data_IF_101590989877
#
_entry.id   IF_101590989877
#
_cell.length_a   1.000
_cell.length_b   1.000
_cell.length_c   1.000
_cell.angle_alpha   90.00
_cell.angle_beta   90.00
_cell.angle_gamma   90.00
#
_symmetry.space_group_name_H-M   'P 1'
#
loop_
_entity.id
_entity.type
_entity.pdbx_description
1 polymer ?
#
# COMPACT_ATOMS: atom_id res chain seq x y z
N UNK A 1 -31.16 -64.63 -8.64
CA UNK A 1 -30.06 -63.74 -8.01
C UNK A 1 -29.00 -64.38 -7.08
N UNK A 2 -28.15 -64.89 -7.45
CA UNK A 2 -26.80 -65.76 -6.54
C UNK A 2 -26.07 -64.83 -6.81
N UNK A 3 -26.11 -64.37 -5.15
CA UNK A 3 -24.68 -63.44 -4.34
C UNK A 3 -23.77 -65.05 -3.98
N UNK A 4 -22.53 -64.39 -5.24
CA UNK A 4 -21.26 -65.14 -5.30
C UNK A 4 -20.28 -64.84 -4.36
N UNK A 5 -21.07 -66.06 -2.55
CA UNK A 5 -19.54 -66.07 -1.29
C UNK A 5 -18.10 -66.14 -1.67
N UNK A 6 -18.23 -66.48 -2.61
CA UNK A 6 -16.54 -67.16 -3.11
C UNK A 6 -15.59 -65.20 -3.15
N UNK A 7 -16.48 -64.35 -3.44
CA UNK A 7 -15.49 -63.36 -3.69
C UNK A 7 -15.42 -62.11 -2.54
N UNK A 8 -16.39 -62.64 -1.71
CA UNK A 8 -16.50 -62.04 -0.11
C UNK A 8 -14.87 -62.58 0.65
N UNK A 9 -14.83 -63.52 0.83
CA UNK A 9 -13.38 -64.46 1.41
C UNK A 9 -12.27 -64.06 0.51
N UNK A 10 -12.59 -63.63 -0.76
CA UNK A 10 -10.62 -62.88 -1.12
C UNK A 10 -10.47 -61.78 -1.42
N UNK A 11 -11.64 -60.52 -0.77
CA UNK A 11 -11.42 -59.30 -0.86
C UNK A 11 -10.83 -58.97 0.65
N UNK A 12 -11.69 -59.67 1.69
CA UNK A 12 -11.64 -59.70 3.12
C UNK A 12 -10.26 -60.22 2.76
N UNK A 13 -9.60 -61.15 2.45
CA UNK A 13 -7.81 -61.73 2.80
C UNK A 13 -6.70 -60.24 2.21
N UNK A 14 -7.34 -59.91 1.17
CA UNK A 14 -6.26 -58.74 0.59
C UNK A 14 -6.22 -57.78 1.40
N UNK A 15 -7.84 -56.94 2.32
CA UNK A 15 -7.22 -55.75 2.96
C UNK A 15 -6.85 -56.68 4.15
N UNK A 16 -6.74 -57.81 4.73
CA UNK A 16 -5.77 -58.23 5.76
C UNK A 16 -4.26 -58.57 5.45
N UNK A 17 -3.72 -59.18 4.25
CA UNK A 17 -2.61 -58.61 3.92
C UNK A 17 -1.90 -57.19 3.92
N UNK A 18 -2.59 -56.20 3.24
CA UNK A 18 -2.27 -54.80 3.18
C UNK A 18 -1.74 -54.50 4.54
N UNK A 19 -2.75 -54.95 5.53
CA UNK A 19 -2.55 -53.86 7.15
C UNK A 19 -1.08 -54.65 7.70
N UNK A 20 -0.67 -56.36 7.42
CA UNK A 20 0.43 -56.39 7.81
C UNK A 20 1.95 -56.29 7.31
N UNK A 21 1.68 -55.72 6.28
CA UNK A 21 2.98 -54.60 5.51
C UNK A 21 3.14 -53.54 5.88
N UNK A 22 2.31 -52.69 6.46
CA UNK A 22 2.46 -51.59 7.33
C UNK A 22 3.47 -51.05 8.33
N UNK A 23 3.61 -51.96 9.00
CA UNK A 23 4.47 -51.71 10.16
C UNK A 23 5.76 -52.16 10.49
N UNK A 24 6.47 -52.36 9.26
CA UNK A 24 7.57 -52.48 9.20
C UNK A 24 8.43 -51.47 8.59
N UNK A 25 8.02 -50.48 8.44
CA UNK A 25 8.60 -49.34 7.90
C UNK A 25 9.30 -48.61 8.65
N UNK A 26 10.20 -48.54 9.13
CA UNK A 26 11.54 -47.14 8.76
C UNK A 26 11.07 -45.95 9.59
N UNK A 27 11.72 -45.97 10.91
CA UNK A 27 11.71 -45.03 11.39
C UNK A 27 12.65 -43.60 10.78
N UNK A 28 12.61 -43.55 9.70
CA UNK A 28 12.86 -42.47 8.72
C UNK A 28 12.73 -41.08 10.01
N UNK A 29 13.51 -40.43 10.66
CA UNK A 29 13.49 -39.58 11.30
C UNK A 29 13.91 -38.28 10.13
N UNK A 30 12.75 -37.90 10.08
CA UNK A 30 12.75 -37.14 8.45
C UNK A 30 12.64 -35.82 9.61
N UNK A 31 14.05 -35.31 10.04
CA UNK A 31 13.79 -33.87 10.75
C UNK A 31 12.78 -33.09 9.07
N UNK A 32 11.35 -33.19 9.39
CA UNK A 32 10.89 -31.82 8.51
C UNK A 32 11.98 -30.55 9.50
N UNK A 33 12.32 -30.24 8.68
CA UNK A 33 13.01 -29.05 8.65
C UNK A 33 11.68 -28.22 8.35
N UNK A 34 10.63 -28.12 9.68
CA UNK A 34 9.55 -26.81 9.22
C UNK A 34 11.04 -25.87 9.06
N UNK A 35 11.01 -25.22 7.94
CA UNK A 35 11.03 -23.85 8.00
C UNK A 35 10.32 -22.95 8.53
N UNK A 36 11.06 -22.15 9.76
CA UNK A 36 10.09 -21.73 10.60
C UNK A 36 9.89 -20.30 9.41
N UNK A 37 9.02 -20.17 8.68
CA UNK A 37 8.51 -19.01 8.38
C UNK A 37 8.81 -18.34 9.15
N UNK A 38 9.48 -17.03 8.91
CA UNK A 38 9.34 -16.12 9.77
C UNK A 38 8.37 -15.05 9.65
N UNK A 39 7.32 -15.20 11.56
CA UNK A 39 6.01 -14.82 11.21
C UNK A 39 6.16 -13.32 10.41
N UNK A 40 5.29 -13.46 9.07
CA UNK A 40 5.30 -12.42 7.91
C UNK A 40 4.90 -11.57 8.83
N UNK A 41 5.88 -10.29 8.92
CA UNK A 41 5.97 -8.94 9.57
C UNK A 41 4.32 -8.59 9.08
N UNK A 42 3.44 -8.25 10.37
CA UNK A 42 2.41 -7.82 10.24
C UNK A 42 2.30 -5.95 9.73
N UNK A 43 3.30 -5.74 9.97
CA UNK A 43 4.08 -4.58 9.77
C UNK A 43 4.47 -3.89 8.29
N UNK A 44 3.69 -3.24 7.89
CA UNK A 44 3.70 -2.30 6.69
C UNK A 44 5.10 -1.19 6.48
N UNK A 45 6.11 -0.89 6.10
CA UNK A 45 6.60 0.32 5.34
C UNK A 45 6.53 0.94 4.10
N UNK A 46 6.15 2.31 4.41
CA UNK A 46 6.21 2.65 3.13
C UNK A 46 6.87 4.03 2.30
N UNK A 47 7.94 4.55 2.02
CA UNK A 47 8.23 5.83 1.66
C UNK A 47 6.60 6.65 1.17
N UNK A 48 6.02 7.69 2.21
CA UNK A 48 4.83 8.43 1.84
C UNK A 48 4.96 9.46 0.27
N UNK A 49 6.37 9.63 0.78
CA UNK A 49 6.37 11.09 -0.19
C UNK A 49 7.11 10.32 -1.34
N UNK A 50 7.34 9.27 -1.78
CA UNK A 50 7.79 8.97 -3.14
C UNK A 50 6.55 8.40 -3.51
N UNK A 51 5.34 7.78 -2.95
CA UNK A 51 4.29 7.86 -3.49
C UNK A 51 3.22 8.87 -3.73
N UNK A 52 3.47 9.68 -3.28
CA UNK A 52 2.75 11.36 -3.69
C UNK A 52 3.27 11.52 -4.84
N UNK A 53 5.18 11.87 -4.98
CA UNK A 53 5.87 11.96 -6.27
C UNK A 53 5.12 11.75 -7.49
N UNK A 54 5.41 10.15 -7.04
CA UNK A 54 4.81 9.15 -8.58
C UNK A 54 3.33 9.11 -8.95
N UNK A 55 2.14 9.64 -8.02
CA UNK A 55 1.20 10.02 -8.58
C UNK A 55 0.75 10.65 -9.77
N UNK A 56 -0.07 10.59 -10.89
CA UNK A 56 0.12 11.34 -11.48
C UNK A 56 -0.38 12.81 -11.63
N UNK A 57 -1.52 12.75 -10.77
CA UNK A 57 -2.73 14.05 -10.30
C UNK A 57 -1.46 15.19 -9.88
N UNK A 58 -0.46 14.92 -9.36
CA UNK A 58 0.44 16.02 -8.78
C UNK A 58 1.04 16.38 -9.49
N UNK A 59 1.12 16.53 -11.07
CA UNK A 59 1.79 17.50 -11.68
C UNK A 59 0.48 18.11 -11.85
N UNK A 60 -0.75 17.84 -12.51
CA UNK A 60 -1.96 18.79 -12.37
C UNK A 60 -1.99 19.60 -10.88
N UNK A 61 -1.55 19.34 -9.96
CA UNK A 61 -1.40 20.06 -9.00
C UNK A 61 -0.68 21.23 -8.79
N UNK A 62 0.56 20.65 -9.18
CA UNK A 62 1.86 21.76 -9.51
C UNK A 62 1.33 23.09 -10.82
N UNK A 63 1.20 22.58 -11.72
CA UNK A 63 0.36 23.37 -12.70
C UNK A 63 -0.53 24.32 -12.27
N UNK A 64 -2.07 23.68 -11.90
CA UNK A 64 -2.45 24.53 -11.02
C UNK A 64 -2.09 25.70 -9.96
N UNK A 65 -1.47 25.34 -9.25
CA UNK A 65 -0.53 26.17 -8.15
C UNK A 65 -0.13 27.61 -8.79
N UNK A 66 1.15 26.62 -9.96
CA UNK A 66 2.17 27.79 -10.57
C UNK A 66 0.39 28.88 -11.39
N UNK A 67 -0.49 28.42 -12.04
CA UNK A 67 -1.57 29.37 -12.56
C UNK A 67 -1.96 30.61 -11.22
N UNK A 68 -2.16 29.77 -10.06
CA UNK A 68 -2.86 30.67 -9.21
C UNK A 68 -1.68 31.40 -8.64
N UNK A 69 -1.00 31.30 -8.70
CA UNK A 69 0.82 32.09 -7.96
C UNK A 69 0.49 34.03 -9.20
N UNK A 70 0.91 32.98 -10.28
CA UNK A 70 1.13 33.76 -11.09
C UNK A 70 -0.44 34.72 -11.82
N UNK A 71 -1.61 34.19 -11.50
CA UNK A 71 -2.65 35.11 -11.13
C UNK A 71 -2.34 36.38 -10.04
N UNK A 72 -1.77 35.28 -9.10
CA UNK A 72 -2.00 36.66 -7.70
C UNK A 72 -1.00 37.29 -7.97
N UNK A 73 0.00 37.41 -8.42
CA UNK A 73 1.38 38.02 -8.66
C UNK A 73 0.42 39.63 -9.69
N UNK A 74 -0.04 39.20 -10.96
CA UNK A 74 -0.74 40.05 -11.88
C UNK A 74 -1.65 40.71 -10.83
N UNK A 75 -1.90 40.48 -10.17
CA UNK A 75 -3.41 40.64 -9.18
C UNK A 75 -2.89 41.75 -8.21
N UNK A 76 -1.64 41.44 -7.54
CA UNK A 76 -0.99 42.32 -6.78
C UNK A 76 -0.32 43.78 -7.14
N UNK A 77 0.70 43.24 -8.53
CA UNK A 77 0.85 44.41 -9.49
C UNK A 77 -0.30 45.74 -10.10
N UNK A 78 -1.11 44.96 -10.47
CA UNK A 78 -2.13 45.71 -10.97
C UNK A 78 -2.94 46.78 -9.66
N UNK A 79 -3.20 46.07 -8.32
CA UNK A 79 -3.45 46.98 -7.34
C UNK A 79 -2.26 47.90 -6.34
N UNK A 80 -0.94 47.35 -6.25
CA UNK A 80 -0.33 47.73 -5.57
C UNK A 80 0.52 49.22 -5.59
N UNK A 81 -0.16 49.96 -7.02
CA UNK A 81 0.29 50.96 -7.47
C UNK A 81 -0.45 52.06 -6.98
N UNK A 82 -2.09 51.72 -6.53
CA UNK A 82 -3.09 52.35 -5.98
C UNK A 82 -3.31 52.43 -4.45
N UNK A 83 -2.25 51.41 -3.88
CA UNK A 83 -2.19 51.27 -2.34
C UNK A 83 -1.52 51.93 -1.47
N UNK A 84 -1.67 52.59 -0.41
CA UNK A 84 -0.22 52.52 0.65
C UNK A 84 0.23 51.92 1.12
N UNK A 85 1.66 51.86 1.36
CA UNK A 85 2.75 50.68 1.99
C UNK A 85 1.92 49.87 3.05
N UNK A 86 0.91 50.62 4.15
CA UNK A 86 0.10 49.05 4.93
C UNK A 86 -0.62 48.30 4.33
N UNK A 87 -1.66 48.73 3.49
CA UNK A 87 -2.42 48.36 2.55
C UNK A 87 -1.93 47.18 1.39
N UNK A 88 -0.90 47.60 0.96
CA UNK A 88 -0.50 46.44 0.19
C UNK A 88 0.84 45.60 1.29
N UNK A 89 0.71 45.47 1.99
CA UNK A 89 1.50 44.42 3.12
C UNK A 89 0.36 43.59 3.73
N UNK A 90 -0.78 44.38 3.92
CA UNK A 90 -2.09 43.98 3.94
C UNK A 90 -2.27 42.81 3.13
N UNK A 91 -2.71 43.73 1.27
CA UNK A 91 -2.95 43.00 0.55
C UNK A 91 -2.31 41.45 -0.11
N UNK A 92 -1.03 41.54 0.26
CA UNK A 92 -0.12 40.24 0.03
C UNK A 92 -0.02 39.05 1.21
N UNK A 93 -0.46 39.51 2.56
CA UNK A 93 -0.79 38.86 3.26
C UNK A 93 -2.07 38.13 2.65
N UNK A 94 -3.35 38.52 2.61
CA UNK A 94 -4.44 38.05 1.99
C UNK A 94 -4.03 37.07 0.69
N UNK A 95 -3.29 37.50 -0.26
CA UNK A 95 -2.95 36.52 -1.70
C UNK A 95 -1.93 35.72 -1.20
N UNK A 96 -1.39 35.51 -0.22
CA UNK A 96 -0.55 34.06 0.76
C UNK A 96 -1.39 33.00 1.39
N UNK A 97 -2.21 33.44 2.08
CA UNK A 97 -3.44 33.17 2.53
C UNK A 97 -4.54 32.37 1.53
N UNK A 98 -4.57 33.33 0.24
CA UNK A 98 -5.61 32.33 -0.46
C UNK A 98 -5.00 31.77 -1.44
N UNK A 99 -3.59 31.58 -1.77
CA UNK A 99 -2.75 30.96 -2.23
C UNK A 99 -2.40 29.40 -1.29
N UNK A 100 -2.13 29.36 0.24
CA UNK A 100 -1.99 28.23 0.96
C UNK A 100 -3.50 27.29 1.20
N UNK A 101 -5.02 28.11 1.20
CA UNK A 101 -5.36 27.73 1.73
C UNK A 101 -6.31 27.01 -0.34
N UNK A 102 -5.74 27.11 -1.12
CA UNK A 102 -5.63 26.47 -2.81
C UNK A 102 -4.83 25.62 -2.85
N UNK A 103 -3.64 25.56 -2.43
CA UNK A 103 -2.80 24.51 -2.34
C UNK A 103 -3.33 23.25 -1.28
N UNK A 104 -3.54 23.48 0.09
CA UNK A 104 -4.41 22.51 0.90
C UNK A 104 -5.82 21.56 0.07
N UNK A 105 -6.54 22.50 -0.50
CA UNK A 105 -7.85 21.75 -1.60
C UNK A 105 -7.36 21.38 -2.72
N UNK A 106 -6.63 21.15 -3.09
CA UNK A 106 -5.50 20.39 -4.20
C UNK A 106 -5.36 19.54 -3.81
N UNK A 107 -4.26 19.43 -2.83
CA UNK A 107 -3.40 18.55 -1.95
C UNK A 107 -4.40 17.02 -0.97
N UNK A 108 -5.06 17.84 -0.20
CA UNK A 108 -6.06 17.01 0.30
C UNK A 108 -6.27 15.86 -0.63
N UNK A 109 -7.31 15.98 -1.63
CA UNK A 109 -8.00 14.74 -2.46
C UNK A 109 -6.79 13.64 -2.91
N UNK A 110 -5.20 14.67 -3.14
CA UNK A 110 -4.29 13.65 -3.84
C UNK A 110 -3.97 13.07 -2.53
N UNK A 111 -3.64 13.62 -1.12
CA UNK A 111 -3.26 12.33 0.07
C UNK A 111 -4.43 11.52 0.30
N UNK A 112 -5.70 11.72 0.30
CA UNK A 112 -6.90 10.42 0.25
C UNK A 112 -6.54 9.89 -0.81
N UNK A 113 -6.36 10.14 -1.97
CA UNK A 113 -5.99 8.78 -2.83
C UNK A 113 -4.52 8.06 -2.82
N UNK A 114 -3.73 8.66 -2.42
CA UNK A 114 -2.71 8.23 -1.67
C UNK A 114 -2.69 6.98 -0.57
N UNK A 115 -2.94 7.56 0.26
CA UNK A 115 -3.84 6.54 1.18
C UNK A 115 -4.56 5.45 0.94
N UNK A 116 -5.64 5.55 0.13
CA UNK A 116 -6.84 4.99 -0.40
C UNK A 116 -5.38 3.47 -0.98
N UNK A 117 -4.70 3.77 -1.62
CA UNK A 117 -4.03 2.95 -2.45
C UNK A 117 -2.86 2.01 -1.27
N UNK A 118 -2.21 3.12 -0.62
CA UNK A 118 -1.42 2.12 0.65
C UNK A 118 -1.96 1.44 1.44
N UNK A 119 -3.42 1.71 1.52
CA UNK A 119 -4.65 0.77 2.48
C UNK A 119 -4.83 -0.97 1.64
N UNK A 120 -4.79 -0.40 0.26
CA UNK A 120 -5.26 -1.97 -0.65
C UNK A 120 -4.22 -2.40 -0.62
N UNK A 121 -3.18 -1.49 -1.20
CA UNK A 121 -1.67 -2.71 -1.04
C UNK A 121 -1.43 -3.30 0.31
N UNK A 122 -2.00 -3.08 1.65
CA UNK A 122 -1.35 -3.53 2.90
C UNK A 122 -2.89 -4.65 3.21
N UNK A 123 -3.90 -4.40 2.34
CA UNK A 123 -4.79 -5.11 2.66
C UNK A 123 -4.44 -6.44 1.70
N UNK A 124 -4.43 -5.99 0.97
CA UNK A 124 -3.90 -7.35 -0.16
C UNK A 124 -2.54 -8.24 0.29
N UNK A 125 -1.54 -7.30 1.17
CA UNK A 125 -0.25 -8.51 2.06
C UNK A 125 -0.66 -8.68 3.79
N UNK A 126 -2.10 -8.57 3.87
CA UNK A 126 -2.38 -9.42 4.99
C UNK A 126 -1.53 -8.34 5.84
N UNK A 127 -1.16 -7.07 5.48
CA UNK A 127 -0.30 -6.27 6.89
C UNK A 127 -1.45 -5.30 7.75
N UNK A 128 -1.85 -5.20 8.95
CA UNK A 128 -2.11 -4.88 10.20
C UNK A 128 -2.14 -3.11 10.04
N UNK A 129 -1.05 -3.05 10.09
CA UNK A 129 -0.26 -1.44 10.35
C UNK A 129 0.55 -1.29 9.06
N UNK A 130 0.26 0.01 8.45
CA UNK A 130 1.95 0.64 7.47
C UNK A 130 2.11 1.99 8.35
N UNK A 131 3.13 1.94 8.42
CA UNK A 131 4.26 2.98 9.19
C UNK A 131 5.01 3.54 7.75
N UNK A 132 5.04 5.38 8.13
CA UNK A 132 6.33 5.65 7.39
C UNK A 132 7.71 5.34 7.27
N UNK A 133 8.48 5.05 6.38
CA UNK A 133 9.71 4.47 6.45
C UNK A 133 10.99 5.56 6.88
N UNK A 134 10.78 6.79 7.05
CA UNK A 134 11.54 7.64 7.89
C UNK A 134 11.00 7.73 9.25
N UNK A 135 10.41 6.75 9.74
CA UNK A 135 10.07 6.32 11.46
C UNK A 135 10.35 5.04 11.81
N UNK A 136 10.53 4.96 10.53
CA UNK A 136 11.50 2.83 11.11
C UNK A 136 13.00 2.39 10.90
N UNK A 137 13.43 2.27 12.06
CA UNK A 137 14.60 1.86 12.07
C UNK A 137 15.07 0.67 11.07
N UNK A 138 14.55 -0.11 11.78
CA UNK A 138 14.27 -1.80 11.69
C UNK A 138 13.17 -2.69 11.42
N UNK A 139 13.00 -3.42 10.26
CA UNK A 139 12.11 -4.21 9.85
C UNK A 139 10.98 -3.57 9.34
N UNK A 140 9.71 -4.28 9.22
CA UNK A 140 8.91 -4.18 8.23
C UNK A 140 8.79 -4.52 7.53
N UNK A 141 7.93 -5.05 6.24
CA UNK A 141 7.68 -5.05 4.82
C UNK A 141 7.51 -4.17 4.19
N UNK A 142 8.43 -3.59 3.15
CA UNK A 142 8.61 -2.63 2.76
C UNK A 142 7.71 -2.86 1.49
N UNK A 143 6.50 -1.75 1.15
CA UNK A 143 5.59 -1.68 -0.06
C UNK A 143 5.58 -0.91 -0.60
N UNK A 144 6.52 0.23 -0.93
CA UNK A 144 6.70 1.47 -1.29
C UNK A 144 6.73 1.27 -2.57
N UNK A 145 7.42 0.34 -3.52
CA UNK A 145 7.32 0.23 -4.84
C UNK A 145 6.15 -0.53 -5.19
N UNK A 146 5.25 -1.33 -4.69
CA UNK A 146 3.86 -2.06 -5.16
C UNK A 146 3.02 -0.80 -5.05
N UNK A 147 3.15 0.31 -3.96
CA UNK A 147 2.31 1.90 -4.02
C UNK A 147 2.43 2.38 -5.18
N UNK A 148 3.84 2.89 -5.71
CA UNK A 148 3.84 3.11 -6.90
C UNK A 148 4.02 2.48 -8.39
N UNK A 149 3.53 1.61 -7.95
CA UNK A 149 3.03 1.09 -9.55
C UNK A 149 1.78 1.16 -9.39
N UNK A 150 1.09 0.78 -8.14
CA UNK A 150 -0.42 1.08 -8.47
C UNK A 150 -1.00 2.65 -8.31
N UNK A 151 -0.04 3.47 -8.08
CA UNK A 151 -0.71 4.83 -8.10
C UNK A 151 -0.03 5.32 -9.50
N UNK A 152 0.93 4.74 -10.30
CA UNK A 152 0.73 4.91 -11.79
C UNK A 152 0.54 4.10 -13.01
N UNK A 153 -0.29 3.39 -12.35
CA UNK A 153 -1.02 2.48 -13.50
C UNK A 153 -0.09 1.42 -13.96
N UNK A 154 0.84 1.24 -13.91
CA UNK A 154 1.48 0.40 -14.17
C UNK A 154 1.78 -1.39 -13.53
#
# INVERSE_FOLDING_TARGET
MFRNKKNVKTVALAIAAAFLFGVAGLAVSQTTHVASAAPASSVGVVNYQMVVQQHPDLAKVQTTMQAESEAAKKEFDAKAASLGDKEKQEYYMQLQQRLELKNQELMVPLFSKVDAVIKEVADAKGLSVVVDKGAVIYGGQDITDDCVKKVSGK
#
